data_IF_936902382969
#
_entry.id   IF_936902382969
#
_cell.length_a   1.000
_cell.length_b   1.000
_cell.length_c   1.000
_cell.angle_alpha   90.00
_cell.angle_beta   90.00
_cell.angle_gamma   90.00
#
_symmetry.space_group_name_H-M   'P 1'
#
loop_
_entity.id
_entity.type
_entity.pdbx_description
1 polymer ?
#
# COMPACT_ATOMS: atom_id res chain seq x y z
N UNK A 1 4.74 -10.18 -5.69
CA UNK A 1 4.80 -9.51 -4.27
C UNK A 1 3.28 -8.76 -4.65
N UNK A 2 2.55 -8.82 -3.13
CA UNK A 2 1.31 -8.00 -3.82
C UNK A 2 0.98 -7.08 -2.67
N UNK A 3 -0.25 -6.36 -2.79
CA UNK A 3 -0.15 -5.48 -2.04
C UNK A 3 -1.78 -5.90 -0.97
N UNK A 4 -1.98 -6.03 0.30
CA UNK A 4 -3.17 -6.11 0.91
C UNK A 4 -3.55 -5.43 1.59
N UNK A 5 -4.67 -5.02 2.21
CA UNK A 5 -5.39 -4.05 2.37
C UNK A 5 -6.73 -4.47 3.29
N UNK A 6 -6.75 -4.36 5.00
CA UNK A 6 -7.55 -4.74 5.93
C UNK A 6 -8.15 -3.98 5.78
N UNK A 7 -9.20 -3.58 5.83
CA UNK A 7 -10.33 -2.24 5.92
C UNK A 7 -11.01 -2.25 7.26
N UNK A 8 -11.01 -3.67 8.43
CA UNK A 8 -11.33 -3.11 9.61
C UNK A 8 -10.14 -2.39 10.50
N UNK A 9 -9.33 -2.56 9.91
CA UNK A 9 -8.02 -1.90 11.06
C UNK A 9 -7.36 -0.90 10.07
N UNK A 10 -7.66 -0.57 8.39
CA UNK A 10 -7.45 0.06 8.27
C UNK A 10 -5.49 -0.23 7.59
N UNK A 11 -5.32 -1.05 7.94
CA UNK A 11 -3.67 -1.97 8.13
C UNK A 11 -3.41 -1.77 6.62
N UNK A 12 -2.22 -1.71 6.41
CA UNK A 12 -1.84 -1.75 4.80
C UNK A 12 -0.15 -3.01 4.76
N UNK A 13 -0.11 -3.73 3.85
CA UNK A 13 0.91 -4.61 3.65
C UNK A 13 1.20 -4.79 2.84
N UNK A 14 2.77 -4.87 2.50
CA UNK A 14 3.19 -5.35 1.02
C UNK A 14 3.97 -6.59 1.37
N UNK A 15 3.48 -7.88 0.85
CA UNK A 15 3.72 -8.91 0.78
C UNK A 15 4.78 -9.48 -0.41
N UNK A 16 5.89 -10.34 -0.19
CA UNK A 16 6.59 -10.81 -1.16
C UNK A 16 7.22 -12.21 -0.47
N UNK A 17 6.69 -13.20 -1.72
CA UNK A 17 6.70 -14.64 -1.33
C UNK A 17 5.57 -15.19 0.19
N UNK A 18 5.01 -14.46 0.12
CA UNK A 18 3.70 -14.18 1.47
C UNK A 18 4.13 -13.69 2.68
N UNK A 19 5.87 -13.49 3.00
CA UNK A 19 6.42 -12.62 3.53
C UNK A 19 5.97 -11.01 3.48
N UNK A 20 5.37 -10.31 4.56
CA UNK A 20 5.49 -8.86 4.70
C UNK A 20 6.82 -8.38 4.81
N UNK A 21 6.89 -7.46 4.05
CA UNK A 21 8.13 -6.88 3.98
C UNK A 21 7.92 -5.06 4.24
N UNK A 22 6.78 -5.19 3.82
CA UNK A 22 6.25 -3.51 4.84
C UNK A 22 4.69 -3.45 5.06
N UNK A 23 5.00 -2.67 6.27
CA UNK A 23 3.62 -2.82 7.13
C UNK A 23 2.99 -1.09 7.48
N UNK A 24 1.95 -0.46 6.92
CA UNK A 24 1.69 1.10 8.16
C UNK A 24 0.07 0.24 8.07
N UNK A 25 0.08 1.26 9.10
CA UNK A 25 -1.24 1.33 10.06
C UNK A 25 -1.84 2.82 9.77
N UNK A 26 -2.69 3.19 10.10
CA UNK A 26 -3.64 4.34 9.84
C UNK A 26 -2.67 5.63 10.82
N UNK A 27 -2.45 6.92 10.04
CA UNK A 27 -2.97 7.05 8.70
C UNK A 27 -1.65 7.03 8.04
N UNK A 28 -0.62 6.50 8.12
CA UNK A 28 0.21 6.11 7.39
C UNK A 28 -0.16 5.11 6.49
N UNK A 29 -0.83 4.30 6.27
CA UNK A 29 -1.21 3.66 5.48
C UNK A 29 -2.32 4.34 4.00
N UNK A 30 -2.94 5.47 4.91
CA UNK A 30 -3.31 6.04 3.63
C UNK A 30 -2.45 7.15 3.30
N UNK A 31 -1.65 7.43 3.58
CA UNK A 31 -0.05 8.79 3.78
C UNK A 31 0.23 7.91 2.28
N UNK A 32 0.86 6.51 2.41
CA UNK A 32 1.40 5.45 1.36
C UNK A 32 0.62 5.46 0.29
N UNK A 33 -0.27 5.68 0.25
CA UNK A 33 -1.56 5.40 -1.00
C UNK A 33 -1.74 6.75 -1.58
N UNK A 34 -1.65 7.77 -0.84
CA UNK A 34 -2.25 9.09 -1.58
C UNK A 34 -0.92 9.39 -2.28
N UNK A 35 0.71 9.56 -1.88
CA UNK A 35 1.73 9.67 -2.37
C UNK A 35 2.14 9.20 -3.73
N UNK A 36 1.64 8.01 -4.38
CA UNK A 36 1.46 7.34 -5.25
C UNK A 36 0.39 7.53 -6.15
N UNK A 37 -0.60 7.32 -5.96
CA UNK A 37 -1.80 7.49 -6.33
C UNK A 37 -3.22 8.89 -6.42
N UNK A 38 -2.82 9.99 -5.34
CA UNK A 38 -3.28 10.82 -4.67
C UNK A 38 -4.37 10.50 -3.42
N UNK A 39 -5.19 11.53 -3.15
CA UNK A 39 -5.97 11.32 -1.87
C UNK A 39 -7.98 11.12 -1.93
N UNK A 40 -8.12 10.43 -3.46
CA UNK A 40 -9.46 10.06 -3.35
C UNK A 40 -9.84 9.22 -2.84
N UNK A 41 -9.59 8.03 -2.11
CA UNK A 41 -9.84 7.42 -0.98
C UNK A 41 -9.72 7.27 0.30
N UNK A 42 -8.61 8.72 0.50
CA UNK A 42 -8.30 9.00 1.73
C UNK A 42 -9.42 8.56 2.83
N UNK A 43 -8.71 7.81 3.86
CA UNK A 43 -9.73 7.61 5.26
C UNK A 43 -10.78 6.26 4.42
N UNK A 44 -10.72 5.67 4.13
CA UNK A 44 -11.75 5.18 3.27
C UNK A 44 -10.99 3.40 2.51
N UNK A 45 -11.52 2.33 2.03
CA UNK A 45 -11.30 1.45 1.19
C UNK A 45 -10.74 1.96 0.21
N UNK A 46 -9.25 1.79 -0.43
CA UNK A 46 -8.34 1.79 -1.80
C UNK A 46 -8.87 0.92 -2.55
N UNK A 47 -9.29 1.30 -3.59
CA UNK A 47 -9.46 0.51 -5.28
C UNK A 47 -7.97 -0.07 -5.38
N UNK A 48 -8.21 -1.13 -6.60
CA UNK A 48 -7.49 -1.80 -6.94
C UNK A 48 -6.09 -0.99 -7.75
N UNK A 49 -6.88 0.04 -8.66
CA UNK A 49 -5.82 0.96 -8.94
C UNK A 49 -4.58 2.00 -8.16
N UNK A 50 -5.22 2.10 -6.99
CA UNK A 50 -4.66 2.65 -5.86
C UNK A 50 -3.59 1.83 -5.17
N UNK A 51 -4.01 0.37 -5.27
CA UNK A 51 -2.93 -0.22 -4.26
C UNK A 51 -2.11 -0.91 -5.58
N UNK A 52 -2.64 -1.09 -6.59
CA UNK A 52 -1.70 -1.47 -7.83
C UNK A 52 -0.20 -0.64 -8.30
N UNK A 53 -0.62 1.26 -7.94
CA UNK A 53 0.25 2.08 -8.08
C UNK A 53 0.97 2.05 -6.98
N UNK A 54 0.87 1.81 -5.73
CA UNK A 54 1.27 1.41 -4.57
C UNK A 54 2.52 0.34 -4.93
N UNK A 55 2.27 -0.87 -5.07
CA UNK A 55 2.23 -2.08 -5.67
C UNK A 55 3.85 -1.79 -6.72
N UNK A 56 3.43 -1.07 -7.48
CA UNK A 56 4.33 -0.60 -8.40
C UNK A 56 5.71 0.48 -7.85
N UNK A 57 5.50 1.09 -7.11
CA UNK A 57 6.10 2.22 -6.22
C UNK A 57 7.23 1.67 -5.37
N UNK A 58 6.54 0.79 -5.05
CA UNK A 58 7.35 0.19 -3.52
C UNK A 58 8.46 -1.38 -4.35
N UNK A 59 7.46 -1.96 -5.41
CA UNK A 59 8.84 -2.70 -6.55
C UNK A 59 10.19 -1.81 -6.61
N UNK A 60 10.06 -0.56 -7.20
CA UNK A 60 10.81 0.07 -8.02
C UNK A 60 11.90 0.27 -6.90
N UNK A 61 11.12 1.10 -5.43
CA UNK A 61 12.18 1.27 -4.58
C UNK A 61 13.36 0.19 -4.20
N UNK A 62 12.62 -1.07 -4.29
CA UNK A 62 13.67 -2.40 -3.64
C UNK A 62 14.32 -2.63 -4.70
N UNK A 63 14.41 -2.22 -6.05
CA UNK A 63 15.40 -2.44 -7.24
C UNK A 63 16.31 -1.90 -7.05
N UNK A 64 16.43 -0.25 -5.98
CA UNK A 64 17.33 0.27 -6.36
C UNK A 64 18.31 -0.08 -4.74
N UNK A 65 18.75 -1.11 -4.74
CA UNK A 65 19.34 -1.65 -3.79
C UNK A 65 20.52 -2.34 -3.85
#
# INVERSE_FOLDING_TARGET
MCADYCEETGRLRILQDEVAVREWFPPNSWMAIASVAGARNWGTRPDLNELRALLVSQMSLMNIG
#
